data_IF_428343226318
#
_entry.id   IF_428343226318
#
_cell.length_a   1.000
_cell.length_b   1.000
_cell.length_c   1.000
_cell.angle_alpha   90.00
_cell.angle_beta   90.00
_cell.angle_gamma   90.00
#
_symmetry.space_group_name_H-M   'P 1'
#
loop_
_entity.id
_entity.type
_entity.pdbx_description
1 polymer ?
#
# COMPACT_ATOMS: atom_id res chain seq x y z
N UNK A 1 3.70 31.70 -61.93
CA UNK A 1 4.70 32.40 -61.67
C UNK A 1 5.71 30.87 -60.65
N UNK A 2 6.77 31.03 -61.33
CA UNK A 2 7.68 29.83 -60.61
C UNK A 2 7.97 29.83 -59.07
N UNK A 3 8.22 28.62 -58.42
CA UNK A 3 8.41 28.45 -57.18
C UNK A 3 9.81 29.34 -56.74
N UNK A 4 10.97 29.50 -58.11
CA UNK A 4 12.16 30.09 -57.41
C UNK A 4 12.01 31.08 -57.48
N UNK A 5 11.52 31.63 -58.16
CA UNK A 5 10.55 33.65 -58.27
C UNK A 5 10.46 33.98 -57.01
N UNK A 6 9.45 33.32 -56.25
CA UNK A 6 8.86 33.38 -55.03
C UNK A 6 10.01 33.39 -53.89
N UNK A 7 10.71 32.21 -54.01
CA UNK A 7 11.60 32.00 -53.31
C UNK A 7 12.66 33.36 -53.06
N UNK A 8 13.33 33.49 -54.21
CA UNK A 8 13.90 34.69 -54.57
C UNK A 8 13.27 35.79 -53.93
N UNK A 9 12.09 36.35 -54.19
CA UNK A 9 11.86 37.81 -53.74
C UNK A 9 11.35 37.49 -52.33
N UNK A 10 10.98 36.68 -51.69
CA UNK A 10 10.80 36.27 -50.22
C UNK A 10 12.17 36.39 -49.22
N UNK A 11 13.38 35.88 -49.81
CA UNK A 11 14.72 36.05 -49.28
C UNK A 11 14.66 37.70 -49.51
N UNK A 12 14.17 38.38 -50.36
CA UNK A 12 14.96 39.91 -50.67
C UNK A 12 13.87 40.44 -50.17
N UNK A 13 12.83 40.36 -49.30
CA UNK A 13 12.17 41.00 -48.20
C UNK A 13 12.33 40.64 -46.51
N UNK A 14 12.96 39.48 -47.03
CA UNK A 14 13.35 38.99 -45.20
C UNK A 14 15.18 39.90 -44.88
N UNK A 15 15.73 39.86 -46.42
CA UNK A 15 17.21 40.69 -45.93
C UNK A 15 16.48 42.21 -46.11
N UNK A 16 15.98 42.81 -46.78
CA UNK A 16 15.89 44.34 -46.99
C UNK A 16 14.93 45.00 -45.69
N UNK A 17 13.85 44.24 -45.81
CA UNK A 17 12.30 44.48 -45.58
C UNK A 17 12.76 44.60 -43.68
N UNK A 18 13.19 42.98 -43.98
CA UNK A 18 12.96 42.42 -41.73
C UNK A 18 14.20 42.41 -41.62
N UNK A 19 15.50 42.84 -42.04
CA UNK A 19 16.65 42.91 -41.80
C UNK A 19 17.41 41.32 -41.03
N UNK A 20 16.92 40.52 -42.00
CA UNK A 20 17.77 38.75 -41.70
C UNK A 20 19.14 38.90 -42.12
N UNK A 21 19.81 37.98 -41.56
CA UNK A 21 21.62 38.32 -41.89
C UNK A 21 21.41 37.43 -42.87
N UNK A 22 22.51 37.22 -43.60
CA UNK A 22 22.67 36.54 -44.78
C UNK A 22 23.09 35.09 -44.77
N UNK A 23 23.94 35.33 -43.36
CA UNK A 23 24.47 33.75 -42.95
C UNK A 23 23.76 33.31 -42.24
N UNK A 24 22.34 33.45 -41.82
CA UNK A 24 21.01 33.14 -41.31
C UNK A 24 20.48 31.67 -42.03
N UNK A 25 20.85 31.85 -43.21
CA UNK A 25 19.66 31.22 -43.87
C UNK A 25 20.49 29.62 -44.76
N UNK A 26 19.82 29.04 -44.09
CA UNK A 26 20.17 27.33 -45.10
C UNK A 26 18.95 27.28 -46.13
N UNK A 27 19.23 26.70 -47.24
CA UNK A 27 18.59 26.60 -48.24
C UNK A 27 18.57 25.11 -48.61
N UNK A 28 17.34 24.37 -49.10
CA UNK A 28 17.13 23.32 -49.48
C UNK A 28 17.50 22.27 -47.97
N UNK A 29 17.20 22.43 -46.82
CA UNK A 29 17.54 21.71 -45.80
C UNK A 29 17.09 20.59 -45.36
N UNK A 30 17.38 19.61 -44.83
CA UNK A 30 17.13 18.53 -44.48
C UNK A 30 17.26 17.96 -43.00
N UNK A 31 16.72 18.24 -41.79
CA UNK A 31 16.69 17.55 -40.04
C UNK A 31 16.44 15.95 -40.27
N UNK A 32 17.44 15.38 -39.53
CA UNK A 32 17.04 13.98 -39.38
C UNK A 32 17.55 13.56 -37.86
N UNK A 33 15.71 13.45 -36.90
CA UNK A 33 16.16 12.98 -35.57
C UNK A 33 15.39 11.95 -35.54
N UNK A 34 15.24 10.84 -34.10
CA UNK A 34 14.62 9.86 -34.00
C UNK A 34 13.13 10.09 -33.71
N UNK A 35 12.51 11.46 -34.22
CA UNK A 35 11.27 11.49 -34.92
C UNK A 35 11.10 11.13 -36.31
N UNK A 36 11.96 11.02 -36.94
CA UNK A 36 11.63 11.37 -38.21
C UNK A 36 13.07 12.21 -39.10
N UNK A 37 12.28 12.78 -40.53
CA UNK A 37 13.06 13.24 -41.41
C UNK A 37 12.36 14.01 -41.94
N UNK A 38 12.69 15.22 -41.78
CA UNK A 38 12.28 16.60 -42.20
C UNK A 38 13.03 17.40 -43.05
N UNK A 39 12.06 17.83 -44.02
CA UNK A 39 12.47 18.65 -45.80
C UNK A 39 11.92 20.45 -45.47
N UNK A 40 12.61 21.47 -45.90
CA UNK A 40 12.57 22.71 -45.87
C UNK A 40 13.28 23.50 -46.43
N UNK A 41 12.29 24.33 -47.24
CA UNK A 41 12.77 25.22 -48.64
C UNK A 41 14.06 26.05 -48.03
N UNK A 42 13.87 26.17 -47.03
CA UNK A 42 14.27 27.61 -46.34
C UNK A 42 14.00 27.20 -44.78
N UNK A 43 15.53 26.81 -44.01
CA UNK A 43 15.29 27.23 -42.53
C UNK A 43 16.37 28.43 -42.32
N UNK A 44 16.08 28.91 -41.60
CA UNK A 44 16.54 30.56 -40.21
C UNK A 44 17.31 30.12 -39.18
N UNK A 45 18.31 30.15 -39.44
CA UNK A 45 19.15 30.30 -37.65
C UNK A 45 19.65 31.20 -36.95
N UNK A 46 19.91 31.22 -36.00
CA UNK A 46 19.99 32.38 -35.01
C UNK A 46 21.86 32.23 -35.04
N UNK A 47 22.64 32.99 -36.11
CA UNK A 47 23.92 32.94 -36.30
C UNK A 47 24.79 33.33 -35.35
N UNK A 48 24.26 33.56 -33.90
CA UNK A 48 24.92 33.64 -32.28
C UNK A 48 25.00 32.10 -32.37
N UNK A 49 23.58 30.85 -31.99
CA UNK A 49 23.30 29.79 -31.38
C UNK A 49 23.42 28.68 -32.16
N UNK A 50 23.55 28.85 -33.22
CA UNK A 50 22.53 27.92 -34.60
C UNK A 50 21.81 27.20 -34.60
N UNK A 51 20.97 27.44 -33.73
CA UNK A 51 19.46 27.83 -33.42
C UNK A 51 18.44 27.53 -34.79
N UNK A 52 17.12 26.91 -35.00
CA UNK A 52 16.30 27.23 -35.55
C UNK A 52 15.87 28.01 -34.96
N UNK A 53 15.41 29.06 -35.68
CA UNK A 53 14.31 30.30 -35.58
C UNK A 53 12.70 30.08 -36.48
N UNK A 54 13.02 30.06 -37.57
CA UNK A 54 11.58 29.37 -38.40
C UNK A 54 12.23 28.44 -39.67
N UNK A 55 10.81 28.33 -40.23
CA UNK A 55 11.59 27.24 -41.10
C UNK A 55 10.19 27.37 -42.29
N UNK A 56 10.86 27.64 -43.43
CA UNK A 56 9.85 28.05 -44.63
C UNK A 56 9.59 27.39 -45.91
N UNK A 57 8.34 26.33 -46.01
CA UNK A 57 7.88 26.23 -46.92
C UNK A 57 7.35 26.43 -47.94
N UNK A 58 7.81 26.87 -49.34
CA UNK A 58 7.65 27.68 -50.52
C UNK A 58 6.32 26.39 -51.40
N UNK A 59 5.14 27.03 -51.47
CA UNK A 59 3.72 25.81 -52.04
C UNK A 59 3.14 26.91 -53.22
N UNK A 60 3.05 26.01 -54.39
CA UNK A 60 2.01 26.51 -55.29
C UNK A 60 0.54 27.17 -54.60
N UNK A 61 -0.05 26.77 -53.60
CA UNK A 61 -1.25 26.34 -52.93
C UNK A 61 -1.47 25.55 -51.39
N UNK A 62 -2.10 26.16 -50.52
CA UNK A 62 -2.48 25.50 -49.59
C UNK A 62 -2.62 24.45 -49.74
N UNK A 63 -2.99 23.17 -48.82
CA UNK A 63 -3.48 21.97 -48.62
C UNK A 63 -3.57 21.75 -47.47
N UNK A 64 -4.20 20.94 -46.78
CA UNK A 64 -4.31 20.33 -45.42
C UNK A 64 -3.25 19.65 -45.16
N UNK A 65 -2.00 19.25 -46.15
CA UNK A 65 -0.82 18.33 -45.77
C UNK A 65 -0.05 19.52 -45.35
N UNK A 66 -0.26 20.57 -45.37
CA UNK A 66 0.99 22.01 -44.90
C UNK A 66 0.46 22.00 -43.37
N UNK A 67 -0.76 21.84 -42.84
CA UNK A 67 -1.12 21.61 -41.66
C UNK A 67 -0.25 20.20 -40.74
N UNK A 68 -0.15 18.93 -41.41
CA UNK A 68 0.20 17.88 -41.16
C UNK A 68 1.75 17.75 -41.52
N UNK A 69 2.37 18.50 -41.98
CA UNK A 69 3.69 19.05 -42.24
C UNK A 69 3.93 19.94 -40.73
N UNK A 70 3.45 21.22 -40.87
CA UNK A 70 3.59 21.73 -39.23
C UNK A 70 3.64 20.62 -38.26
N UNK A 71 2.40 19.79 -37.85
CA UNK A 71 2.62 18.73 -36.70
C UNK A 71 3.50 18.22 -36.95
N UNK A 72 4.12 17.14 -37.99
CA UNK A 72 5.43 16.59 -38.19
C UNK A 72 7.40 17.67 -37.79
N UNK A 73 7.14 18.27 -38.38
CA UNK A 73 7.90 19.78 -37.70
C UNK A 73 8.01 19.58 -36.39
N UNK A 74 6.92 20.16 -35.72
CA UNK A 74 7.04 20.56 -34.01
C UNK A 74 6.91 18.87 -33.34
N UNK A 75 6.92 18.07 -34.08
CA UNK A 75 7.05 16.83 -33.32
C UNK A 75 8.96 15.97 -33.73
N UNK A 76 9.51 16.32 -34.71
CA UNK A 76 10.58 16.02 -35.62
C UNK A 76 11.78 16.69 -35.19
N UNK A 77 11.56 18.34 -34.93
CA UNK A 77 12.15 19.09 -34.16
C UNK A 77 12.27 19.14 -32.53
N UNK A 78 12.86 18.75 -31.95
CA UNK A 78 13.43 18.73 -30.30
C UNK A 78 13.54 20.33 -29.91
N UNK A 79 13.40 21.34 -30.12
CA UNK A 79 13.27 22.36 -30.29
C UNK A 79 11.87 22.60 -30.87
N UNK A 80 10.96 22.76 -30.00
CA UNK A 80 9.70 23.28 -29.86
C UNK A 80 9.64 24.65 -30.92
N UNK A 81 10.22 25.41 -30.86
CA UNK A 81 10.07 26.98 -30.45
C UNK A 81 10.28 27.63 -32.21
N UNK A 82 10.93 26.54 -33.41
CA UNK A 82 10.93 26.95 -34.26
C UNK A 82 9.44 27.52 -34.93
N UNK A 83 9.24 28.93 -35.58
CA UNK A 83 7.71 28.97 -36.00
C UNK A 83 8.03 28.76 -37.41
N UNK A 84 6.96 27.74 -38.00
CA UNK A 84 6.93 27.45 -39.83
C UNK A 84 6.12 28.01 -40.28
N UNK A 85 6.40 28.89 -41.35
CA UNK A 85 5.92 29.90 -42.25
C UNK A 85 5.51 29.15 -43.43
N UNK A 86 4.39 29.33 -44.16
CA UNK A 86 3.99 28.87 -45.96
C UNK A 86 4.35 29.88 -46.52
N UNK A 87 5.04 30.01 -47.62
CA UNK A 87 4.53 30.95 -48.44
C UNK A 87 4.14 30.44 -49.46
N UNK A 88 3.21 31.20 -50.60
CA UNK A 88 2.17 31.22 -51.69
C UNK A 88 2.60 31.98 -52.78
N UNK A 89 2.64 31.77 -53.75
CA UNK A 89 2.64 33.05 -54.70
C UNK A 89 0.57 33.92 -54.58
N UNK A 90 1.05 35.23 -54.71
CA UNK A 90 -0.55 35.66 -54.59
C UNK A 90 -0.75 36.30 -56.55
N UNK A 91 -1.82 35.29 -56.43
CA UNK A 91 -1.97 35.40 -58.12
C UNK A 91 -2.86 36.85 -58.61
N UNK A 92 -2.92 37.40 -57.74
CA UNK A 92 -3.37 39.30 -57.88
C UNK A 92 -2.47 39.70 -58.48
N UNK A 93 -1.05 39.99 -57.50
CA UNK A 93 -0.20 41.38 -58.08
C UNK A 93 1.44 40.40 -58.09
N UNK A 94 1.57 39.49 -58.28
CA UNK A 94 3.00 38.79 -59.12
C UNK A 94 3.65 39.02 -57.60
N UNK A 95 3.07 38.88 -56.45
CA UNK A 95 3.81 39.07 -54.78
C UNK A 95 3.69 37.77 -54.79
N UNK A 96 3.76 37.78 -53.05
CA UNK A 96 3.81 35.97 -51.96
C UNK A 96 2.75 36.57 -50.93
N UNK A 97 1.94 35.67 -50.38
CA UNK A 97 1.69 35.99 -49.22
C UNK A 97 2.13 34.91 -48.38
N UNK A 98 2.65 35.33 -47.08
CA UNK A 98 2.78 34.19 -45.78
C UNK A 98 1.63 34.25 -44.60
N UNK A 99 1.56 32.68 -44.63
CA UNK A 99 1.18 31.90 -43.84
C UNK A 99 1.52 31.62 -42.70
N UNK A 100 1.05 31.35 -41.26
CA UNK A 100 1.26 30.72 -40.58
C UNK A 100 -0.11 29.68 -39.52
N UNK A 101 0.40 28.90 -38.52
CA UNK A 101 -0.70 28.16 -37.94
C UNK A 101 -0.73 28.82 -37.00
N UNK A 102 -1.58 29.16 -36.64
CA UNK A 102 -2.65 29.42 -34.82
C UNK A 102 -3.43 28.61 -34.86
N UNK A 103 -4.51 28.26 -33.27
CA UNK A 103 -5.07 27.46 -33.48
C UNK A 103 -5.37 26.72 -34.59
N UNK A 104 -4.55 25.48 -34.69
CA UNK A 104 -4.83 24.68 -35.24
C UNK A 104 -4.97 25.16 -37.44
N UNK A 105 -5.45 26.47 -37.62
CA UNK A 105 -5.62 26.74 -38.87
C UNK A 105 -4.41 27.96 -39.16
N UNK A 106 -4.68 27.87 -40.80
CA UNK A 106 -3.49 28.62 -41.76
C UNK A 106 -3.89 29.97 -41.71
N UNK A 107 -3.20 30.78 -41.00
CA UNK A 107 -3.74 32.74 -41.13
C UNK A 107 -2.93 32.76 -41.92
N UNK A 108 -3.25 34.13 -42.46
CA UNK A 108 -2.39 35.18 -43.32
C UNK A 108 -1.84 35.89 -42.45
N UNK A 109 -0.02 36.45 -42.35
CA UNK A 109 0.64 37.10 -41.97
C UNK A 109 0.74 38.15 -42.79
N UNK A 110 0.27 39.76 -42.86
CA UNK A 110 0.56 40.59 -43.61
C UNK A 110 2.28 41.03 -43.52
N UNK A 111 2.45 41.60 -44.40
CA UNK A 111 4.29 41.61 -44.91
C UNK A 111 4.96 43.05 -43.52
N UNK A 112 3.73 43.68 -43.44
CA UNK A 112 4.47 44.56 -42.00
C UNK A 112 4.08 43.83 -40.86
N UNK A 113 3.38 43.29 -40.48
CA UNK A 113 3.01 42.48 -39.16
C UNK A 113 4.18 41.39 -39.53
N UNK A 114 4.78 40.91 -40.13
CA UNK A 114 6.07 39.88 -40.08
C UNK A 114 6.84 40.03 -39.41
N UNK A 115 7.28 39.34 -38.66
CA UNK A 115 8.46 39.72 -37.43
C UNK A 115 10.17 40.29 -38.11
N UNK A 116 10.45 40.86 -37.65
CA UNK A 116 12.02 40.87 -37.80
C UNK A 116 12.85 40.03 -37.54
N UNK A 117 14.45 39.97 -37.42
CA UNK A 117 14.94 38.67 -37.13
C UNK A 117 14.70 38.72 -35.70
N UNK A 118 14.90 40.21 -34.97
CA UNK A 118 15.35 40.12 -33.53
C UNK A 118 14.28 40.01 -32.63
N UNK A 119 13.02 40.03 -33.74
CA UNK A 119 11.72 39.20 -32.60
C UNK A 119 11.55 38.20 -32.66
N UNK A 120 11.54 37.56 -34.04
CA UNK A 120 11.37 35.92 -33.91
C UNK A 120 12.84 35.28 -32.92
N UNK A 121 14.00 35.74 -32.81
CA UNK A 121 15.02 35.47 -31.64
C UNK A 121 14.58 35.41 -30.42
N UNK A 122 13.95 36.69 -30.38
CA UNK A 122 13.45 36.82 -28.61
C UNK A 122 11.94 35.89 -28.65
N UNK A 123 10.79 36.22 -29.21
CA UNK A 123 9.88 35.25 -29.81
C UNK A 123 10.35 33.74 -28.72
N UNK A 124 11.22 33.60 -29.49
CA UNK A 124 11.65 31.74 -29.66
C UNK A 124 12.35 31.75 -28.02
N UNK A 125 13.00 32.29 -27.18
CA UNK A 125 13.69 32.64 -26.18
C UNK A 125 12.83 32.85 -25.15
N UNK A 126 11.58 33.20 -25.28
CA UNK A 126 10.23 33.66 -24.31
C UNK A 126 9.51 32.43 -24.78
N UNK A 127 9.20 31.68 -25.70
CA UNK A 127 8.98 30.17 -25.85
C UNK A 127 9.50 29.47 -25.20
N UNK A 128 10.80 28.92 -25.40
CA UNK A 128 11.45 28.13 -24.54
C UNK A 128 11.53 28.39 -23.28
N UNK A 129 11.34 29.45 -22.60
CA UNK A 129 11.26 29.26 -21.29
C UNK A 129 10.11 29.38 -20.48
N UNK A 130 9.10 29.34 -21.18
CA UNK A 130 7.73 28.99 -20.99
C UNK A 130 7.63 27.60 -21.37
N UNK A 131 8.07 26.96 -22.10
CA UNK A 131 8.11 25.27 -21.60
C UNK A 131 8.82 25.07 -20.44
N UNK A 132 10.10 25.64 -20.62
CA UNK A 132 10.50 25.44 -19.02
C UNK A 132 10.22 25.95 -17.95
N UNK A 133 9.45 26.57 -17.54
CA UNK A 133 8.47 26.84 -16.90
C UNK A 133 7.64 26.16 -16.35
N UNK A 134 6.70 25.69 -17.86
CA UNK A 134 5.24 24.63 -17.21
C UNK A 134 5.88 23.31 -16.86
N UNK A 135 7.05 22.23 -17.41
CA UNK A 135 7.86 21.61 -17.19
C UNK A 135 8.10 21.57 -15.03
N UNK A 136 8.43 22.62 -14.67
CA UNK A 136 9.04 22.79 -13.40
C UNK A 136 7.71 22.77 -12.96
N UNK A 137 6.97 23.31 -13.24
CA UNK A 137 5.70 23.67 -12.06
C UNK A 137 4.82 22.45 -12.13
N UNK A 138 4.80 21.37 -12.97
CA UNK A 138 4.04 19.93 -13.17
C UNK A 138 4.81 19.01 -12.53
N UNK A 139 6.19 19.40 -12.33
CA UNK A 139 7.18 18.69 -11.72
C UNK A 139 6.69 19.06 -10.19
N UNK A 140 6.90 20.13 -9.93
CA UNK A 140 6.07 20.80 -7.95
C UNK A 140 5.29 20.45 -7.97
N UNK A 141 4.09 20.19 -9.01
CA UNK A 141 2.99 19.58 -8.29
C UNK A 141 3.07 18.19 -8.40
N UNK A 142 3.68 17.72 -9.03
CA UNK A 142 3.65 16.03 -8.65
C UNK A 142 4.57 15.87 -7.61
N UNK A 143 5.34 16.83 -7.27
CA UNK A 143 6.32 15.89 -5.81
C UNK A 143 5.08 16.74 -4.64
N UNK A 144 4.68 17.46 -4.80
CA UNK A 144 3.15 18.26 -3.35
C UNK A 144 2.42 17.08 -3.73
N UNK A 145 2.11 16.57 -4.05
CA UNK A 145 1.13 15.49 -4.75
C UNK A 145 2.09 14.07 -4.07
N UNK A 146 2.88 13.73 -3.73
CA UNK A 146 3.72 12.54 -3.60
C UNK A 146 3.97 12.80 -2.33
N UNK A 147 4.25 14.44 -1.60
CA UNK A 147 4.85 14.06 -0.38
C UNK A 147 3.39 14.36 0.84
N UNK A 148 2.27 14.43 -0.62
CA UNK A 148 1.02 14.97 0.78
C UNK A 148 0.27 13.34 0.90
N UNK A 149 0.58 12.10 -0.36
CA UNK A 149 0.30 11.09 -0.18
C UNK A 149 1.07 10.23 1.14
N UNK A 150 2.62 10.59 0.98
CA UNK A 150 3.16 9.59 2.07
C UNK A 150 2.69 10.35 3.65
N UNK A 151 3.28 11.86 3.65
CA UNK A 151 2.20 12.07 5.12
C UNK A 151 1.15 11.35 5.41
N UNK A 152 -0.06 11.56 4.45
CA UNK A 152 -1.15 10.92 5.09
C UNK A 152 -1.17 9.17 5.38
N UNK A 153 -0.51 8.93 4.56
CA UNK A 153 -0.11 7.45 5.11
C UNK A 153 0.31 7.15 6.55
N UNK A 154 1.72 8.10 6.43
CA UNK A 154 2.16 7.59 7.78
C UNK A 154 1.34 8.13 8.92
N UNK A 155 0.62 9.32 9.22
CA UNK A 155 -0.46 9.79 9.75
C UNK A 155 -1.39 8.75 10.09
N UNK A 156 -2.03 8.11 9.12
CA UNK A 156 -2.92 6.77 9.37
C UNK A 156 -2.59 5.85 10.14
N UNK A 157 -1.58 5.49 9.36
CA UNK A 157 -0.41 4.25 10.09
C UNK A 157 -0.57 4.02 11.90
N UNK A 158 0.02 5.58 12.09
CA UNK A 158 0.19 6.16 13.40
C UNK A 158 -1.27 6.05 14.04
N UNK A 159 -1.87 6.79 13.69
CA UNK A 159 -3.50 6.70 14.22
C UNK A 159 -3.73 5.34 14.70
N UNK A 160 -3.44 4.45 13.86
CA UNK A 160 -4.50 3.31 13.94
C UNK A 160 -3.27 2.32 14.49
N UNK A 161 -2.21 2.26 14.71
CA UNK A 161 -0.90 1.80 16.06
C UNK A 161 -1.47 2.35 16.96
N UNK A 162 -1.94 3.80 17.83
CA UNK A 162 -2.27 4.14 18.48
C UNK A 162 -3.60 3.37 19.10
N UNK A 163 -4.54 3.64 18.08
CA UNK A 163 -5.66 2.87 18.70
C UNK A 163 -5.68 1.13 18.66
N UNK A 164 -4.66 0.61 18.30
CA UNK A 164 -4.73 -0.86 18.46
C UNK A 164 -4.27 -0.85 20.02
N UNK A 165 -3.27 -0.15 20.40
CA UNK A 165 -2.39 -0.17 21.77
C UNK A 165 -3.48 0.28 22.57
N UNK A 166 -4.53 0.86 22.55
CA UNK A 166 -5.67 1.55 23.30
C UNK A 166 -6.82 -0.01 23.52
N UNK A 167 -7.34 -0.74 22.25
CA UNK A 167 -7.89 -1.52 21.87
C UNK A 167 -7.00 -2.98 22.85
N UNK A 168 -5.66 -3.20 22.47
CA UNK A 168 -5.00 -4.32 23.54
C UNK A 168 -5.08 -3.82 25.27
N UNK A 169 -5.45 -2.44 25.67
CA UNK A 169 -5.57 -2.46 26.96
C UNK A 169 -6.99 -2.96 27.44
N UNK A 170 -7.66 -2.64 26.02
CA UNK A 170 -9.48 -2.89 26.78
C UNK A 170 -10.02 -4.22 26.80
N UNK A 171 -8.83 -5.42 25.93
CA UNK A 171 -8.74 -6.95 25.78
C UNK A 171 -9.45 -7.53 27.36
N UNK A 172 -8.91 -6.79 28.72
CA UNK A 172 -10.01 -7.33 29.66
C UNK A 172 -11.36 -7.65 29.73
N UNK A 173 -11.87 -7.45 28.54
CA UNK A 173 -13.78 -7.15 28.28
C UNK A 173 -13.66 -8.46 26.84
N UNK A 174 -12.72 -9.08 26.32
CA UNK A 174 -12.53 -10.36 25.24
C UNK A 174 -12.33 -11.28 26.69
N UNK A 175 -12.60 -11.76 27.95
CA UNK A 175 -12.87 -13.02 28.62
C UNK A 175 -13.00 -14.10 27.69
N UNK A 176 -12.30 -14.87 26.67
CA UNK A 176 -12.91 -16.42 26.19
C UNK A 176 -12.57 -16.96 27.59
N UNK A 177 -13.63 -17.02 28.25
CA UNK A 177 -14.05 -18.30 29.25
C UNK A 177 -13.94 -19.56 28.55
N UNK A 178 -12.60 -20.19 29.24
CA UNK A 178 -12.56 -21.47 28.84
C UNK A 178 -13.46 -22.38 28.68
N UNK A 179 -14.64 -22.23 28.46
CA UNK A 179 -15.84 -23.19 29.06
C UNK A 179 -15.60 -24.62 29.01
N UNK A 180 -14.60 -24.78 28.01
CA UNK A 180 -14.92 -26.67 27.27
C UNK A 180 -14.21 -26.96 28.24
N UNK A 181 -12.97 -26.85 29.36
CA UNK A 181 -12.12 -27.43 30.65
C UNK A 181 -12.83 -27.24 31.76
N UNK A 182 -13.70 -26.34 32.00
CA UNK A 182 -14.90 -26.65 32.89
C UNK A 182 -15.66 -27.61 32.87
N UNK A 183 -16.49 -28.02 31.79
CA UNK A 183 -17.17 -28.86 31.43
C UNK A 183 -16.88 -30.16 32.34
N UNK A 184 -15.28 -30.46 31.59
CA UNK A 184 -14.72 -31.77 31.30
C UNK A 184 -14.79 -31.91 33.16
N UNK A 185 -14.10 -30.91 33.85
CA UNK A 185 -13.61 -31.15 35.19
C UNK A 185 -15.21 -31.14 35.81
N UNK A 186 -15.86 -31.11 35.45
CA UNK A 186 -16.94 -30.53 36.40
C UNK A 186 -18.07 -32.10 35.98
N UNK A 187 -17.92 -32.94 34.85
CA UNK A 187 -18.10 -34.03 34.78
C UNK A 187 -17.48 -35.02 35.56
N UNK A 188 -16.40 -34.66 35.60
CA UNK A 188 -15.36 -35.92 36.66
C UNK A 188 -15.90 -36.01 37.73
N UNK A 189 -15.71 -34.87 38.45
CA UNK A 189 -16.05 -34.93 40.01
C UNK A 189 -17.39 -35.43 39.99
N UNK A 190 -18.42 -35.13 39.00
CA UNK A 190 -20.06 -35.60 38.97
C UNK A 190 -19.59 -37.40 39.54
N UNK A 191 -18.78 -37.77 38.45
CA UNK A 191 -18.59 -39.35 38.00
C UNK A 191 -17.89 -39.51 39.72
N UNK A 192 -17.04 -39.01 40.67
CA UNK A 192 -16.49 -39.04 41.43
C UNK A 192 -17.12 -39.32 42.83
N UNK A 193 -18.61 -38.19 42.70
CA UNK A 193 -19.25 -37.95 44.07
C UNK A 193 -20.43 -38.77 43.63
N UNK A 194 -20.65 -39.40 42.43
CA UNK A 194 -21.48 -40.75 42.65
C UNK A 194 -21.02 -41.85 42.54
N UNK A 195 -19.94 -42.62 42.55
CA UNK A 195 -19.24 -43.29 43.44
C UNK A 195 -19.10 -43.27 45.04
N UNK A 196 -18.67 -42.06 45.60
CA UNK A 196 -18.44 -42.12 47.11
C UNK A 196 -20.70 -42.16 47.53
N UNK A 197 -21.01 -41.84 46.60
CA UNK A 197 -22.60 -41.89 47.14
C UNK A 197 -22.76 -43.58 47.10
N UNK A 198 -22.80 -44.21 46.30
CA UNK A 198 -22.92 -45.54 45.84
C UNK A 198 -21.81 -46.28 46.71
N UNK A 199 -21.06 -46.67 47.31
CA UNK A 199 -19.95 -46.68 48.36
C UNK A 199 -20.94 -46.24 49.88
N UNK A 200 -21.18 -45.02 49.96
CA UNK A 200 -22.09 -44.78 51.56
C UNK A 200 -23.50 -45.72 51.65
N UNK A 201 -24.13 -46.08 50.58
CA UNK A 201 -25.34 -47.14 50.40
C UNK A 201 -24.76 -48.48 50.57
N UNK A 202 -23.82 -48.69 49.97
CA UNK A 202 -23.56 -49.91 50.32
C UNK A 202 -22.80 -50.09 51.93
N UNK A 203 -22.38 -49.24 52.49
CA UNK A 203 -21.81 -49.46 53.84
C UNK A 203 -23.05 -49.56 54.46
N UNK A 204 -24.29 -48.72 54.40
CA UNK A 204 -24.90 -48.56 54.84
C UNK A 204 -26.33 -49.81 55.31
N UNK A 205 -26.30 -50.49 53.72
CA UNK A 205 -26.39 -51.45 53.35
C UNK A 205 -26.23 -53.00 54.17
N UNK A 206 -24.70 -52.82 54.94
CA UNK A 206 -23.93 -53.94 55.61
C UNK A 206 -24.63 -53.15 56.89
N UNK A 207 -24.42 -52.25 57.19
CA UNK A 207 -24.78 -51.81 58.63
C UNK A 207 -26.32 -52.16 59.05
N UNK A 208 -27.53 -52.21 58.30
CA UNK A 208 -28.89 -52.38 57.84
C UNK A 208 -29.09 -54.30 58.21
N UNK A 209 -27.97 -54.91 57.65
CA UNK A 209 -28.32 -56.45 57.60
C UNK A 209 -27.74 -57.24 59.16
N UNK A 210 -27.78 -56.32 60.49
CA UNK A 210 -27.45 -56.39 61.49
C UNK A 210 -28.85 -57.69 62.56
N UNK A 211 -29.89 -57.80 61.69
CA UNK A 211 -31.50 -58.40 62.34
C UNK A 211 -31.54 -59.70 61.71
N UNK A 212 -31.31 -60.91 61.93
CA UNK A 212 -31.57 -62.15 61.49
C UNK A 212 -30.73 -62.80 62.07
N UNK A 213 -31.24 -63.29 63.05
CA UNK A 213 -30.15 -64.53 64.22
C UNK A 213 -30.87 -65.79 63.42
N UNK A 214 -29.32 -66.20 62.89
CA UNK A 214 -29.30 -67.93 63.16
C UNK A 214 -27.86 -68.63 62.38
N UNK A 215 -27.36 -67.64 61.45
CA UNK A 215 -25.98 -67.82 60.28
C UNK A 215 -25.26 -67.05 60.99
N UNK A 216 -25.68 -65.73 61.60
CA UNK A 216 -24.20 -64.78 61.87
C UNK A 216 -23.23 -65.04 63.05
N UNK A 217 -23.66 -65.90 63.77
CA UNK A 217 -23.04 -66.32 64.84
C UNK A 217 -21.12 -66.88 64.84
N UNK A 218 -21.82 -67.86 63.67
CA UNK A 218 -20.68 -68.87 62.84
C UNK A 218 -19.53 -67.57 62.60
N UNK A 219 -20.32 -66.51 61.62
CA UNK A 219 -19.44 -65.46 60.68
C UNK A 219 -19.18 -64.82 61.43
N UNK A 220 -19.63 -64.34 62.73
CA UNK A 220 -19.04 -63.35 63.63
C UNK A 220 -17.72 -63.90 64.80
N UNK A 221 -18.11 -65.53 64.48
CA UNK A 221 -16.79 -66.22 65.58
C UNK A 221 -15.23 -66.51 64.54
N UNK A 222 -16.01 -66.56 63.28
CA UNK A 222 -14.82 -66.54 61.93
C UNK A 222 -14.16 -65.31 61.62
N UNK A 223 -14.76 -64.22 61.82
CA UNK A 223 -14.74 -62.65 61.82
C UNK A 223 -14.02 -62.17 63.43
N UNK A 224 -13.82 -62.58 64.48
CA UNK A 224 -13.56 -62.50 65.61
C UNK A 224 -12.05 -62.81 65.93
N UNK A 225 -11.76 -64.66 65.02
CA UNK A 225 -10.70 -65.18 65.14
C UNK A 225 -9.88 -64.92 64.22
N UNK A 226 -10.13 -64.62 62.47
CA UNK A 226 -9.68 -63.26 62.13
C UNK A 226 -8.73 -62.10 62.45
N UNK A 227 -9.78 -61.51 63.49
CA UNK A 227 -9.56 -60.16 64.28
C UNK A 227 -8.48 -60.35 64.79
N UNK A 228 -8.60 -61.72 65.83
CA UNK A 228 -7.35 -61.68 66.55
C UNK A 228 -6.20 -62.40 66.01
N UNK A 229 -6.01 -62.89 64.92
CA UNK A 229 -5.22 -63.38 63.74
C UNK A 229 -4.41 -62.11 63.74
N UNK A 230 -5.16 -61.57 63.35
CA UNK A 230 -4.61 -59.98 62.80
C UNK A 230 -4.03 -59.38 63.35
N UNK A 231 -4.31 -58.67 64.70
CA UNK A 231 -3.54 -58.20 65.85
C UNK A 231 -2.52 -58.94 66.43
N UNK A 232 -2.83 -60.14 66.52
CA UNK A 232 -1.45 -61.02 66.67
C UNK A 232 -0.45 -60.97 65.18
N UNK A 233 -0.61 -61.22 64.03
CA UNK A 233 0.50 -60.58 63.22
C UNK A 233 0.63 -59.51 62.99
N UNK A 234 0.22 -58.06 63.94
CA UNK A 234 0.32 -56.65 63.98
C UNK A 234 1.46 -57.13 65.47
N UNK A 235 0.92 -57.77 66.48
CA UNK A 235 1.16 -57.37 67.49
C UNK A 235 2.98 -58.64 68.24
N UNK A 236 2.88 -59.51 66.96
CA UNK A 236 4.09 -60.75 67.21
C UNK A 236 5.32 -60.07 66.68
N UNK A 237 5.59 -58.79 65.69
CA UNK A 237 6.50 -58.70 65.17
C UNK A 237 6.78 -57.41 65.01
N UNK A 238 6.93 -56.30 65.94
CA UNK A 238 7.14 -55.04 65.70
C UNK A 238 7.67 -54.52 64.25
N UNK A 239 8.56 -54.83 63.53
CA UNK A 239 8.44 -54.70 62.12
C UNK A 239 7.25 -54.57 61.08
N UNK A 240 6.38 -55.12 61.71
CA UNK A 240 5.27 -55.06 60.80
C UNK A 240 4.48 -53.80 61.10
N UNK A 241 4.01 -53.37 62.18
CA UNK A 241 3.85 -51.68 62.95
C UNK A 241 5.00 -50.83 62.14
N UNK A 242 6.25 -50.73 62.00
CA UNK A 242 6.86 -50.21 61.41
C UNK A 242 6.74 -50.12 59.96
N UNK A 243 6.65 -51.15 59.30
CA UNK A 243 6.26 -51.16 57.63
C UNK A 243 5.26 -50.33 57.60
N UNK A 244 4.08 -50.43 58.27
CA UNK A 244 2.90 -49.82 58.36
C UNK A 244 3.04 -48.42 58.18
N UNK A 245 4.17 -48.23 59.85
CA UNK A 245 3.97 -46.24 59.32
C UNK A 245 4.94 -45.69 57.87
N UNK A 246 5.73 -46.75 57.68
CA UNK A 246 6.60 -46.88 56.38
C UNK A 246 6.06 -46.50 55.17
N UNK A 247 4.79 -47.09 54.94
CA UNK A 247 3.74 -47.34 53.94
C UNK A 247 2.73 -45.88 53.98
N UNK A 248 2.23 -45.48 55.51
CA UNK A 248 1.80 -44.04 55.60
C UNK A 248 2.49 -43.07 55.03
N UNK A 249 3.76 -42.85 55.67
CA UNK A 249 4.98 -42.14 55.33
C UNK A 249 4.95 -42.10 53.92
N UNK A 250 5.21 -43.14 52.82
CA UNK A 250 5.25 -42.89 51.70
C UNK A 250 3.96 -42.18 50.90
N UNK A 251 2.41 -42.66 51.57
CA UNK A 251 1.77 -42.24 51.20
C UNK A 251 1.16 -40.44 51.32
N UNK A 252 1.92 -40.07 52.33
CA UNK A 252 2.19 -38.69 53.04
C UNK A 252 2.72 -37.96 51.83
N UNK A 253 4.21 -38.60 51.64
CA UNK A 253 5.38 -38.29 50.81
C UNK A 253 4.64 -38.01 49.21
N UNK A 254 3.98 -38.92 49.10
CA UNK A 254 3.19 -39.47 47.28
C UNK A 254 2.35 -38.01 47.56
N UNK A 255 1.24 -37.81 48.33
CA UNK A 255 0.61 -36.94 47.94
C UNK A 255 1.05 -35.37 47.86
N UNK A 256 2.28 -35.06 48.85
CA UNK A 256 2.96 -34.22 49.08
C UNK A 256 3.55 -33.70 47.53
N UNK A 257 3.89 -34.82 46.89
CA UNK A 257 4.68 -34.69 45.16
C UNK A 257 3.51 -34.53 44.03
N UNK A 258 2.47 -35.08 44.23
CA UNK A 258 1.33 -34.68 43.50
C UNK A 258 0.73 -33.20 43.73
N UNK A 259 0.46 -32.93 45.14
CA UNK A 259 0.39 -31.50 45.19
C UNK A 259 1.52 -30.66 44.49
N UNK A 260 3.15 -31.14 44.49
CA UNK A 260 3.71 -29.72 43.97
C UNK A 260 3.80 -30.04 42.28
N UNK A 261 3.24 -31.49 41.87
CA UNK A 261 3.44 -31.30 40.69
C UNK A 261 1.93 -30.36 40.17
N UNK A 262 1.37 -30.43 40.68
CA UNK A 262 -0.10 -29.85 40.43
C UNK A 262 0.47 -28.38 40.54
N UNK A 263 0.88 -27.98 41.05
CA UNK A 263 1.47 -26.60 41.36
C UNK A 263 2.39 -26.03 40.05
N UNK A 264 3.24 -26.97 40.00
CA UNK A 264 4.18 -26.46 39.06
C UNK A 264 3.70 -26.29 37.45
N UNK A 265 2.05 -28.01 37.43
CA UNK A 265 1.42 -27.53 36.04
C UNK A 265 1.10 -26.48 35.93
N UNK A 266 0.25 -26.23 37.05
CA UNK A 266 -0.26 -24.65 37.15
C UNK A 266 0.15 -23.46 36.68
N UNK A 267 1.21 -23.40 37.50
CA UNK A 267 2.45 -22.21 36.94
C UNK A 267 2.78 -22.09 35.43
N UNK A 268 3.22 -23.75 35.14
CA UNK A 268 3.37 -23.86 33.33
C UNK A 268 2.20 -23.55 32.38
N UNK A 269 1.17 -23.73 32.96
CA UNK A 269 -0.21 -23.33 32.30
C UNK A 269 -0.49 -22.11 32.45
N UNK A 270 -0.19 -21.48 33.34
CA UNK A 270 -0.40 -19.53 33.32
C UNK A 270 0.85 -19.20 32.43
N UNK A 271 2.15 -19.65 32.63
CA UNK A 271 2.92 -19.16 31.81
C UNK A 271 3.06 -19.42 29.93
N UNK A 272 2.24 -20.66 29.91
CA UNK A 272 1.79 -20.48 28.55
C UNK A 272 0.58 -19.55 28.30
N UNK A 273 -0.60 -19.30 29.13
CA UNK A 273 -1.67 -18.32 28.46
C UNK A 273 -1.09 -16.63 28.51
N UNK A 274 0.25 -16.80 29.20
CA UNK A 274 0.49 -15.36 29.07
C UNK A 274 1.46 -15.34 27.66
N UNK A 275 2.56 -16.28 27.39
CA UNK A 275 2.74 -16.26 26.37
C UNK A 275 1.96 -16.24 24.97
N UNK A 276 0.69 -17.12 25.20
CA UNK A 276 -0.44 -16.82 23.85
C UNK A 276 -0.97 -15.21 23.77
N UNK A 277 -1.27 -15.04 25.15
CA UNK A 277 -1.54 -13.30 25.07
C UNK A 277 -0.64 -12.59 24.52
N UNK A 278 0.80 -12.73 24.52
CA UNK A 278 1.71 -11.88 24.31
C UNK A 278 1.87 -11.88 22.82
N UNK A 279 1.56 -13.06 22.28
CA UNK A 279 1.54 -13.37 20.87
C UNK A 279 0.16 -13.26 20.03
N UNK A 280 -0.49 -13.18 20.50
CA UNK A 280 -2.09 -12.86 20.43
C UNK A 280 -2.36 -11.13 19.71
N UNK A 281 -1.68 -10.57 21.04
CA UNK A 281 -1.46 -9.08 20.78
C UNK A 281 -0.63 -8.48 19.71
N UNK A 282 0.27 -9.14 19.35
CA UNK A 282 1.71 -8.79 18.59
C UNK A 282 0.96 -8.95 17.16
N UNK A 283 0.17 -9.64 17.09
CA UNK A 283 -0.58 -10.32 15.46
C UNK A 283 -1.62 -9.68 15.68
N UNK A 284 -2.41 -9.31 16.29
CA UNK A 284 -3.48 -8.31 16.13
C UNK A 284 -2.83 -6.57 15.71
N UNK A 285 -2.13 -6.39 16.48
CA UNK A 285 -1.37 -4.80 16.64
C UNK A 285 -0.71 -4.51 14.62
N UNK A 286 -0.43 -5.46 14.27
CA UNK A 286 -0.11 -6.25 13.03
C UNK A 286 -0.64 -5.84 12.09
N UNK A 287 -2.11 -6.86 12.46
CA UNK A 287 -3.13 -7.20 11.25
C UNK A 287 -3.82 -5.18 11.70
N UNK A 288 -3.72 -4.59 12.58
CA UNK A 288 -4.41 -3.44 12.32
C UNK A 288 -3.58 -2.01 11.97
N UNK A 289 -2.20 -2.71 12.22
CA UNK A 289 -1.45 -1.49 11.49
C UNK A 289 -1.57 -1.88 9.68
N UNK A 290 -1.59 -2.85 9.60
CA UNK A 290 -1.40 -3.30 7.64
C UNK A 290 -2.72 -2.85 7.37
N UNK A 291 -3.61 -2.51 7.89
CA UNK A 291 -5.30 -2.23 7.51
C UNK A 291 -5.46 -0.66 7.40
N UNK A 292 -4.68 0.19 8.18
CA UNK A 292 -4.68 1.23 8.60
C UNK A 292 -3.54 2.02 7.44
N UNK A 293 -2.82 1.54 7.16
CA UNK A 293 -1.81 1.47 6.11
C UNK A 293 -2.24 1.38 4.65
N UNK A 294 -3.21 0.04 4.66
CA UNK A 294 -4.25 0.14 3.04
C UNK A 294 -5.30 1.27 2.95
N UNK A 295 -5.97 1.52 4.16
CA UNK A 295 -7.21 2.67 4.28
C UNK A 295 -6.43 4.24 3.94
N UNK A 296 -5.49 4.47 5.15
CA UNK A 296 -4.49 5.72 4.95
C UNK A 296 -3.71 6.12 3.19
N UNK A 297 -3.45 4.95 2.77
CA UNK A 297 -3.42 5.14 0.92
C UNK A 297 -4.47 5.27 0.51
N UNK A 298 -5.53 4.55 0.53
CA UNK A 298 -6.59 4.76 -0.05
C UNK A 298 -7.39 6.06 -0.25
N UNK A 299 -7.58 6.78 1.19
CA UNK A 299 -8.16 7.78 1.60
C UNK A 299 -7.30 9.16 0.74
N UNK A 300 -6.03 8.74 1.26
CA UNK A 300 -5.08 9.78 0.23
C UNK A 300 -5.44 9.87 -1.44
N UNK A 301 -5.79 8.83 -2.09
CA UNK A 301 -5.68 9.07 -3.54
C UNK A 301 -7.18 8.98 -3.95
N UNK A 302 -7.97 9.01 -2.96
CA UNK A 302 -9.29 9.96 -3.22
C UNK A 302 -9.27 11.35 -3.21
N UNK A 303 -9.87 11.51 -4.68
CA UNK A 303 -9.95 12.80 -4.81
C UNK A 303 -11.49 13.44 -4.37
N UNK A 304 -11.35 14.65 -3.59
CA UNK A 304 -12.75 15.02 -2.77
C UNK A 304 -13.35 15.25 -4.54
N UNK A 305 -14.99 14.55 -4.59
CA UNK A 305 -15.26 15.52 -5.96
C UNK A 305 -15.90 16.75 -5.17
N UNK A 306 -15.41 17.84 -6.39
CA UNK A 306 -15.47 19.24 -6.02
C UNK A 306 -17.24 19.62 -6.08
N UNK A 307 -17.76 19.65 -4.84
CA UNK A 307 -19.50 19.71 -5.04
C UNK A 307 -19.16 21.33 -5.68
N UNK A 308 -19.94 21.36 -6.89
CA UNK A 308 -19.94 22.67 -7.39
C UNK A 308 -21.17 22.93 -6.63
N UNK A 309 -20.91 24.29 -5.97
CA UNK A 309 -22.17 24.93 -5.00
C UNK A 309 -22.93 25.93 -5.97
N UNK A 310 -23.58 25.66 -6.75
CA UNK A 310 -25.18 26.19 -6.94
C UNK A 310 -25.24 27.14 -6.19
N UNK A 311 -24.91 28.31 -6.29
CA UNK A 311 -25.52 29.12 -5.77
C UNK A 311 -26.52 29.88 -6.69
N UNK A 312 -27.86 29.11 -6.33
CA UNK A 312 -29.14 30.53 -6.69
C UNK A 312 -29.16 31.14 -5.82
#
# INVERSE_FOLDING_TARGET
MTELFIKNKFIQFLKSDKNFPDDSFLLNYHYVDKGGIIYVDLAILDTKTNNYIALIDFRNNISSHDIENYNLYKKVLSQKDATFYVVTPNETNDDFSIYTLFNSELINVSKDEFPNFQTLISKRKADEKADLESIIEEEKKENINKKYVITTTLTTAIISLIIAMLLTQSLDIFNFDNTKTKKENDIVNSNIYKELEKLKLQLSIMDSKKDTVTKTDIEIEQIKKRLINIEKLITQDPKNILELQKIDNHFERLNQIIDREKELNNLKVEKLEDKMNTYSNIIFSLLVTIIGAILGYLFSNFKPKKISANNS
#
